data_IF_506500049766
#
_entry.id   IF_506500049766
#
_cell.length_a   1.000
_cell.length_b   1.000
_cell.length_c   1.000
_cell.angle_alpha   90.00
_cell.angle_beta   90.00
_cell.angle_gamma   90.00
#
_symmetry.space_group_name_H-M   'P 1'
#
loop_
_entity.id
_entity.type
_entity.pdbx_description
1 polymer ?
#
# COMPACT_ATOMS: atom_id res chain seq x y z
N UNK A 1 -11.04 -12.31 11.06
CA UNK A 1 -10.39 -11.10 12.18
C UNK A 1 -9.03 -11.10 11.42
N UNK A 2 -8.20 -9.62 11.27
CA UNK A 2 -6.72 -9.63 11.20
C UNK A 2 -5.83 -9.11 12.73
N UNK A 3 -5.38 -9.89 12.93
CA UNK A 3 -4.66 -9.57 14.56
C UNK A 3 -3.19 -9.01 14.14
N UNK A 4 -2.57 -8.52 14.58
CA UNK A 4 -1.23 -7.84 14.97
C UNK A 4 -1.07 -8.07 16.02
N UNK A 5 0.41 -8.64 16.26
CA UNK A 5 1.62 -9.11 17.53
C UNK A 5 2.79 -8.05 17.24
N UNK A 6 2.96 -7.50 18.47
CA UNK A 6 3.57 -6.71 18.23
C UNK A 6 4.57 -6.67 19.53
N UNK A 7 3.94 -7.44 20.46
CA UNK A 7 5.06 -7.77 21.92
C UNK A 7 5.95 -9.03 21.86
N UNK A 8 7.77 -8.06 22.06
CA UNK A 8 8.57 -8.54 21.29
C UNK A 8 8.93 -9.62 22.67
N UNK A 9 9.60 -10.77 22.10
CA UNK A 9 9.55 -12.28 22.80
C UNK A 9 8.25 -13.07 22.95
N UNK A 10 7.21 -12.52 21.97
CA UNK A 10 6.10 -13.28 22.24
C UNK A 10 6.36 -14.87 21.31
N UNK A 11 5.22 -15.49 22.12
CA UNK A 11 5.32 -16.93 21.06
C UNK A 11 4.08 -17.17 21.29
N UNK A 12 3.52 -17.52 19.75
CA UNK A 12 2.36 -18.06 19.65
C UNK A 12 2.27 -19.38 19.52
N UNK A 13 1.31 -19.71 20.00
CA UNK A 13 0.94 -21.40 20.58
C UNK A 13 -0.50 -22.08 19.86
N UNK A 14 -0.65 -23.00 19.11
CA UNK A 14 -2.40 -23.54 19.40
C UNK A 14 -2.41 -24.32 20.65
N UNK A 15 -3.64 -24.34 21.58
CA UNK A 15 -4.22 -24.76 22.32
C UNK A 15 -5.89 -25.08 22.55
N UNK A 16 -6.30 -25.82 22.43
CA UNK A 16 -7.56 -26.14 22.39
C UNK A 16 -8.64 -25.44 21.16
N UNK A 17 -8.04 -25.42 20.04
CA UNK A 17 -8.63 -24.51 19.24
C UNK A 17 -8.74 -22.96 19.22
N UNK A 18 -7.42 -22.52 19.99
CA UNK A 18 -7.02 -21.21 20.11
C UNK A 18 -6.02 -20.82 19.87
N UNK A 19 -5.78 -19.71 19.55
CA UNK A 19 -3.96 -18.72 19.43
C UNK A 19 -4.39 -18.31 21.12
N UNK A 20 -3.17 -19.50 21.71
CA UNK A 20 -2.71 -18.52 23.09
C UNK A 20 -1.15 -17.70 22.70
N UNK A 21 -1.17 -16.31 23.34
CA UNK A 21 -0.07 -15.62 23.06
C UNK A 21 0.42 -16.08 24.20
N UNK A 22 1.75 -16.21 24.39
CA UNK A 22 2.78 -16.66 25.77
C UNK A 22 4.10 -15.03 25.69
N UNK A 23 4.28 -14.96 27.12
CA UNK A 23 5.56 -14.18 27.21
C UNK A 23 5.78 -14.45 28.31
N UNK A 24 7.26 -15.04 28.55
CA UNK A 24 7.78 -16.06 29.51
C UNK A 24 7.28 -16.68 30.37
N UNK A 25 6.42 -17.77 29.79
CA UNK A 25 5.36 -18.58 29.81
C UNK A 25 4.17 -18.39 30.65
N UNK A 26 4.18 -16.86 30.29
CA UNK A 26 2.81 -16.48 30.91
C UNK A 26 1.54 -16.27 29.85
N UNK A 27 0.39 -16.93 29.85
CA UNK A 27 -0.44 -16.28 29.16
C UNK A 27 -0.39 -14.96 29.16
N UNK A 28 -0.77 -13.94 27.87
CA UNK A 28 -0.94 -12.40 27.69
C UNK A 28 -2.71 -12.63 26.87
N UNK A 29 -2.72 -13.20 26.17
CA UNK A 29 -4.14 -13.00 25.46
C UNK A 29 -4.08 -15.02 24.35
N UNK A 30 -5.64 -14.90 24.84
CA UNK A 30 -6.22 -16.18 23.63
C UNK A 30 -7.08 -15.54 22.80
N UNK A 31 -7.11 -15.65 21.21
CA UNK A 31 -8.05 -15.78 20.52
C UNK A 31 -8.26 -17.01 20.06
N UNK A 32 -10.16 -17.29 19.56
CA UNK A 32 -10.39 -18.32 19.11
C UNK A 32 -9.69 -18.31 17.42
N UNK A 33 -9.37 -19.66 17.07
CA UNK A 33 -8.90 -19.60 16.13
C UNK A 33 -9.59 -19.53 14.45
N UNK A 34 -10.63 -19.95 15.00
CA UNK A 34 -11.83 -20.21 13.90
C UNK A 34 -12.20 -18.59 13.55
N UNK A 35 -12.12 -17.50 14.19
CA UNK A 35 -12.14 -15.98 13.66
C UNK A 35 -11.06 -15.58 13.21
N UNK A 36 -9.79 -16.03 13.21
CA UNK A 36 -8.62 -15.81 12.52
C UNK A 36 -8.74 -15.64 11.32
N UNK A 37 -8.45 -14.52 10.44
CA UNK A 37 -8.17 -14.64 9.14
C UNK A 37 -6.44 -14.43 8.61
N UNK A 38 -6.46 -13.73 9.43
CA UNK A 38 -4.75 -12.76 8.77
C UNK A 38 -3.94 -12.60 10.45
N UNK A 39 -2.79 -13.29 10.58
CA UNK A 39 -1.88 -12.39 12.07
C UNK A 39 -0.39 -11.80 11.42
N UNK A 40 -0.58 -10.87 11.36
CA UNK A 40 0.38 -9.86 11.29
C UNK A 40 1.34 -9.65 12.67
N UNK A 41 2.56 -10.40 12.41
CA UNK A 41 3.80 -9.84 13.15
C UNK A 41 4.68 -9.53 13.03
N UNK A 42 4.63 -8.45 13.97
CA UNK A 42 6.17 -7.07 13.82
C UNK A 42 7.14 -7.22 14.88
N UNK A 43 7.76 -7.56 14.43
CA UNK A 43 9.20 -7.92 15.62
C UNK A 43 9.84 -9.49 15.35
N UNK A 44 10.21 -9.52 16.03
CA UNK A 44 11.00 -10.67 17.43
C UNK A 44 10.12 -11.57 17.46
N UNK A 45 9.12 -12.40 17.38
CA UNK A 45 7.82 -12.89 17.44
C UNK A 45 7.99 -14.76 17.59
N UNK A 46 7.71 -15.45 17.59
CA UNK A 46 8.07 -16.84 17.79
C UNK A 46 6.56 -17.67 17.40
N UNK A 47 6.18 -18.23 16.44
CA UNK A 47 5.27 -19.62 16.22
C UNK A 47 5.77 -20.87 15.86
N UNK A 48 5.00 -21.50 17.15
CA UNK A 48 5.31 -22.50 17.08
C UNK A 48 5.20 -23.77 15.53
N UNK A 49 5.55 -24.95 15.47
CA UNK A 49 5.23 -25.32 14.27
C UNK A 49 3.43 -26.17 13.94
N UNK A 50 2.89 -26.10 15.85
CA UNK A 50 1.65 -26.50 15.45
C UNK A 50 1.12 -25.47 14.84
N UNK A 51 1.63 -24.18 15.47
CA UNK A 51 0.43 -22.85 14.71
C UNK A 51 0.79 -22.38 13.65
N UNK A 52 1.72 -22.91 13.06
CA UNK A 52 2.27 -22.71 11.44
C UNK A 52 1.53 -23.98 10.75
N UNK A 53 1.06 -25.08 10.82
CA UNK A 53 0.81 -25.79 9.96
C UNK A 53 -0.77 -25.58 10.22
N UNK A 54 -1.31 -25.30 11.45
CA UNK A 54 -2.86 -24.89 11.74
C UNK A 54 -2.74 -23.71 10.52
N UNK A 55 -2.30 -23.13 10.44
CA UNK A 55 -1.97 -21.63 9.36
C UNK A 55 -2.18 -22.30 8.26
N UNK A 56 -1.70 -23.01 7.76
CA UNK A 56 -1.36 -23.53 6.42
C UNK A 56 -2.87 -24.12 5.98
N UNK A 57 -2.97 -25.34 7.20
CA UNK A 57 -4.17 -25.90 6.70
C UNK A 57 -5.99 -25.05 6.61
N UNK A 58 -5.63 -24.31 7.30
CA UNK A 58 -6.62 -23.65 7.37
C UNK A 58 -6.76 -22.08 6.74
N UNK A 59 -5.60 -22.10 5.81
CA UNK A 59 -4.98 -21.06 4.50
C UNK A 59 -5.22 -19.37 5.51
N UNK A 60 -5.20 -19.76 6.52
CA UNK A 60 -4.71 -17.66 7.44
C UNK A 60 -3.09 -17.72 7.28
N UNK A 61 -3.44 -16.39 6.17
CA UNK A 61 -2.06 -15.61 6.34
C UNK A 61 -1.33 -15.46 7.15
N UNK A 62 -0.13 -15.84 7.36
CA UNK A 62 0.96 -14.69 8.41
C UNK A 62 1.93 -13.78 7.33
N UNK A 63 2.24 -12.74 8.09
CA UNK A 63 2.46 -11.84 7.69
C UNK A 63 3.55 -11.00 8.34
N UNK A 64 5.05 -11.45 7.97
CA UNK A 64 6.25 -11.27 8.59
C UNK A 64 7.30 -10.08 8.21
N UNK A 65 6.86 -9.02 9.75
CA UNK A 65 7.61 -7.89 9.30
C UNK A 65 8.67 -7.22 10.47
N UNK A 66 9.41 -6.48 10.38
CA UNK A 66 10.15 -5.83 11.29
C UNK A 66 9.10 -5.09 12.49
N UNK A 67 9.85 -5.00 13.36
CA UNK A 67 9.67 -4.11 14.56
C UNK A 67 9.10 -2.97 13.94
N UNK A 68 9.06 -2.01 12.84
CA UNK A 68 8.82 -0.96 12.15
C UNK A 68 8.11 -0.79 11.07
N UNK A 69 7.10 -2.37 11.36
CA UNK A 69 5.99 -2.46 10.13
C UNK A 69 6.55 -2.89 8.67
N UNK A 70 8.23 -2.56 8.36
CA UNK A 70 8.59 -2.69 7.04
C UNK A 70 8.45 -4.33 6.68
N UNK A 71 7.80 -4.82 5.55
CA UNK A 71 7.40 -6.15 5.19
C UNK A 71 8.77 -7.04 5.31
N UNK A 72 8.76 -8.54 5.13
CA UNK A 72 9.99 -9.20 4.94
C UNK A 72 9.67 -10.82 4.34
N UNK A 73 8.16 -10.91 4.44
CA UNK A 73 7.80 -12.14 3.97
C UNK A 73 6.65 -12.50 4.39
N UNK A 74 5.95 -13.64 3.78
CA UNK A 74 4.78 -14.44 4.17
C UNK A 74 4.72 -15.79 4.21
N UNK A 75 3.86 -16.17 5.23
CA UNK A 75 3.29 -17.86 4.76
C UNK A 75 2.10 -17.37 4.85
N UNK A 76 1.78 -18.49 3.51
CA UNK A 76 0.66 -18.88 2.97
C UNK A 76 0.67 -20.00 2.16
N UNK A 77 -0.36 -20.70 1.52
CA UNK A 77 -0.78 -21.59 1.65
C UNK A 77 -0.60 -21.72 -0.48
N UNK A 78 0.21 -22.44 -0.54
CA UNK A 78 -0.12 -22.50 -2.84
C UNK A 78 -1.44 -23.06 -3.14
N UNK A 79 -2.22 -22.04 -3.16
CA UNK A 79 -3.11 -22.55 -3.74
C UNK A 79 -3.56 -22.16 -5.76
N UNK A 80 -2.72 -20.70 -6.11
CA UNK A 80 -3.21 -20.54 -6.84
C UNK A 80 -2.47 -20.64 -8.26
N UNK A 81 -3.16 -21.83 -9.14
CA UNK A 81 -2.80 -22.32 -10.47
C UNK A 81 -3.33 -21.51 -11.67
N UNK A 82 -3.22 -20.05 -11.87
CA UNK A 82 -3.37 -19.92 -12.65
C UNK A 82 -2.17 -19.55 -13.70
N UNK A 83 -1.59 -20.57 -14.52
CA UNK A 83 -0.23 -20.98 -15.08
C UNK A 83 -0.70 -20.20 -16.29
N UNK A 84 -2.15 -20.52 -17.45
CA UNK A 84 -2.11 -19.80 -17.90
C UNK A 84 -2.59 -17.99 -17.91
N UNK A 85 -2.79 -17.34 -16.96
CA UNK A 85 -2.88 -15.80 -16.92
C UNK A 85 -1.07 -15.68 -16.86
N UNK A 86 -0.09 -16.58 -16.02
CA UNK A 86 1.02 -16.21 -15.84
C UNK A 86 1.93 -16.08 -17.37
N UNK A 87 1.51 -17.32 -18.48
CA UNK A 87 2.15 -16.88 -19.91
C UNK A 87 1.97 -16.09 -20.54
N UNK A 88 0.43 -16.00 -19.93
CA UNK A 88 -0.07 -14.36 -20.95
C UNK A 88 0.85 -13.26 -20.28
N UNK A 89 1.19 -13.06 -18.82
CA UNK A 89 1.97 -11.95 -18.49
C UNK A 89 2.93 -12.34 -18.85
N UNK A 90 3.74 -13.44 -19.34
CA UNK A 90 5.37 -13.14 -19.81
C UNK A 90 4.97 -13.18 -21.56
N UNK A 91 4.54 -13.49 -22.06
CA UNK A 91 4.08 -12.80 -23.34
C UNK A 91 4.09 -11.23 -23.59
N UNK A 92 2.67 -11.09 -22.68
CA UNK A 92 3.05 -9.36 -22.22
C UNK A 92 3.86 -8.34 -22.32
N UNK A 93 4.57 -9.21 -21.20
CA UNK A 93 6.31 -8.19 -20.67
C UNK A 93 7.16 -8.14 -22.11
N UNK A 94 6.92 -9.14 -23.21
CA UNK A 94 8.11 -8.78 -23.97
C UNK A 94 7.35 -8.02 -25.25
N UNK A 95 6.16 -7.17 -24.93
CA UNK A 95 5.46 -6.24 -25.91
C UNK A 95 5.41 -5.04 -25.79
N UNK A 96 6.20 -4.38 -26.20
CA UNK A 96 7.19 -2.76 -26.15
C UNK A 96 5.31 -2.18 -25.65
N UNK A 97 4.78 -2.28 -26.86
CA UNK A 97 3.38 -1.37 -26.76
C UNK A 97 2.37 -1.72 -25.72
N UNK A 98 2.62 -2.96 -25.49
CA UNK A 98 1.45 -3.27 -24.33
C UNK A 98 2.16 -3.11 -23.33
N UNK A 99 3.53 -2.38 -22.90
CA UNK A 99 4.24 -2.27 -21.76
C UNK A 99 4.12 -0.17 -21.77
N UNK A 100 4.42 0.10 -22.74
CA UNK A 100 4.18 1.51 -22.46
C UNK A 100 2.77 1.92 -22.84
N UNK A 101 1.97 1.27 -22.97
CA UNK A 101 0.15 1.53 -22.58
C UNK A 101 0.02 1.21 -21.23
N UNK A 102 0.52 0.08 -20.85
CA UNK A 102 -0.20 -0.24 -19.18
C UNK A 102 0.88 0.94 -18.34
N UNK A 103 1.81 1.49 -18.66
CA UNK A 103 2.79 2.30 -18.04
C UNK A 103 2.03 3.83 -18.12
N UNK A 104 1.78 4.11 -19.31
CA UNK A 104 1.08 5.57 -19.47
C UNK A 104 -0.32 5.47 -18.49
N UNK A 105 -1.42 4.43 -18.58
CA UNK A 105 -2.35 4.34 -17.78
C UNK A 105 -1.78 4.40 -16.70
N UNK A 106 -0.96 3.25 -15.84
CA UNK A 106 -0.69 3.81 -14.44
C UNK A 106 -0.36 4.89 -13.73
N UNK A 107 0.77 5.19 -14.49
CA UNK A 107 1.15 7.34 -14.39
C UNK A 107 -0.32 8.15 -14.50
N UNK A 108 -0.42 7.84 -15.31
CA UNK A 108 -1.66 8.89 -15.76
C UNK A 108 -2.86 9.01 -14.44
N UNK A 109 -3.36 7.36 -13.96
CA UNK A 109 -4.13 7.20 -12.93
C UNK A 109 -3.52 8.23 -11.80
N UNK A 110 -2.55 7.55 -11.44
CA UNK A 110 -1.45 8.24 -10.24
C UNK A 110 -1.70 9.82 -10.49
N UNK A 111 -1.31 10.73 -11.04
CA UNK A 111 -1.09 11.87 -11.59
C UNK A 111 -2.56 12.66 -12.02
N UNK A 112 -3.73 11.94 -12.14
CA UNK A 112 -5.32 12.08 -11.95
C UNK A 112 -5.61 12.34 -10.93
N UNK A 113 -5.28 11.67 -9.81
CA UNK A 113 -5.53 10.89 -8.73
C UNK A 113 -4.67 12.14 -7.38
N UNK A 114 -3.38 12.26 -7.80
CA UNK A 114 -2.52 13.53 -7.60
C UNK A 114 -3.29 15.36 -7.53
N UNK A 115 -4.07 15.22 -8.84
CA UNK A 115 -4.41 16.17 -9.61
C UNK A 115 -5.95 16.94 -8.51
N UNK A 116 -6.97 15.69 -8.68
CA UNK A 116 -8.24 15.56 -7.84
C UNK A 116 -8.25 16.31 -6.40
N UNK A 117 -7.15 15.42 -5.65
CA UNK A 117 -7.13 15.72 -4.36
C UNK A 117 -6.50 16.89 -4.03
N UNK A 118 -5.51 17.54 -5.12
CA UNK A 118 -5.06 19.08 -4.77
C UNK A 118 -6.09 19.90 -4.89
N UNK A 119 -7.20 19.66 -6.03
CA UNK A 119 -8.04 20.28 -6.22
C UNK A 119 -9.05 20.08 -5.81
N UNK A 120 -9.80 19.26 -4.76
CA UNK A 120 -10.50 18.98 -3.43
C UNK A 120 -9.93 20.12 -2.10
N UNK A 121 -8.49 19.83 -2.02
CA UNK A 121 -7.92 20.63 -0.90
C UNK A 121 -7.58 22.03 -1.39
N UNK A 122 -7.70 22.39 -2.36
CA UNK A 122 -7.70 23.97 -2.76
C UNK A 122 -8.79 24.40 -2.54
N UNK A 123 -10.03 24.22 -2.34
CA UNK A 123 -11.49 24.50 -2.15
C UNK A 123 -11.51 25.11 -0.40
N UNK A 124 -10.57 24.21 0.37
CA UNK A 124 -10.58 24.46 1.79
C UNK A 124 -9.07 25.61 2.26
N UNK A 125 -8.57 25.88 1.33
CA UNK A 125 -6.96 26.70 1.22
C UNK A 125 -7.39 28.18 0.68
N UNK A 126 -6.55 29.19 1.12
CA UNK A 126 -6.62 30.52 0.46
C UNK A 126 -6.42 30.75 -0.95
N UNK A 127 -7.66 31.01 -1.98
CA UNK A 127 -7.58 31.27 -2.99
C UNK A 127 -5.81 31.51 -3.16
N UNK A 128 -5.75 30.43 -4.83
CA UNK A 128 -4.23 30.55 -5.29
C UNK A 128 -3.36 29.64 -4.92
N UNK A 129 -3.35 29.10 -3.29
CA UNK A 129 -2.40 28.32 -2.92
C UNK A 129 -1.50 27.42 -3.61
N UNK A 130 -2.41 26.34 -4.04
CA UNK A 130 -2.17 25.26 -4.95
C UNK A 130 -2.29 25.44 -6.20
N UNK A 131 -2.26 26.87 -7.43
CA UNK A 131 -2.57 26.93 -8.72
C UNK A 131 -1.28 26.28 -9.48
N UNK A 132 -0.10 26.69 -8.72
CA UNK A 132 1.05 25.99 -9.45
C UNK A 132 1.18 24.52 -9.54
N UNK A 133 0.80 24.11 -8.78
CA UNK A 133 0.87 22.30 -8.53
C UNK A 133 0.29 21.71 -8.92
N UNK A 134 -1.04 22.02 -9.10
CA UNK A 134 -2.74 21.56 -9.97
C UNK A 134 -2.03 22.32 -11.67
N UNK A 135 -1.26 22.93 -11.81
CA UNK A 135 -1.39 23.41 -13.65
C UNK A 135 0.13 22.92 -13.62
N UNK A 136 1.02 22.24 -13.11
CA UNK A 136 2.06 21.11 -12.72
C UNK A 136 2.02 19.57 -13.46
N UNK A 137 0.87 19.81 -12.37
CA UNK A 137 0.56 18.23 -12.95
C UNK A 137 -1.00 17.65 -14.21
N UNK A 138 -1.17 18.84 -14.47
CA UNK A 138 -2.20 19.08 -15.36
C UNK A 138 -1.69 18.62 -16.81
N UNK A 139 -0.15 19.96 -16.91
CA UNK A 139 1.10 19.81 -18.27
C UNK A 139 1.77 18.48 -18.19
N UNK A 140 1.68 17.68 -16.60
CA UNK A 140 2.60 16.40 -16.89
C UNK A 140 2.04 15.32 -17.25
N UNK A 141 0.21 15.25 -16.85
CA UNK A 141 -0.40 14.08 -17.53
C UNK A 141 -0.18 14.10 -18.79
N UNK A 142 -0.69 15.41 -19.59
CA UNK A 142 -0.34 15.65 -21.05
C UNK A 142 0.55 15.13 -21.75
N UNK A 143 1.83 15.30 -20.64
CA UNK A 143 3.16 14.93 -21.61
C UNK A 143 3.26 13.33 -21.17
N UNK A 144 2.95 12.46 -19.99
CA UNK A 144 2.89 11.10 -20.30
C UNK A 144 2.15 10.58 -21.29
N UNK A 145 0.66 11.24 -21.57
CA UNK A 145 0.04 10.52 -22.93
C UNK A 145 0.59 10.44 -24.68
N UNK A 146 1.79 11.56 -24.02
CA UNK A 146 2.72 12.02 -25.59
C UNK A 146 3.81 11.26 -25.39
N UNK A 147 4.23 10.46 -24.27
CA UNK A 147 5.16 10.07 -24.32
C UNK A 147 5.77 9.20 -25.19
N UNK A 148 6.99 8.37 -25.67
CA UNK A 148 7.11 7.73 -26.79
C UNK A 148 8.00 5.91 -26.33
N UNK A 149 8.45 6.19 -25.14
CA UNK A 149 8.76 4.98 -24.23
C UNK A 149 8.44 5.16 -22.78
N UNK A 150 9.07 4.01 -22.19
CA UNK A 150 8.47 3.89 -20.53
C UNK A 150 9.43 4.36 -19.84
N UNK A 151 10.32 5.05 -20.36
CA UNK A 151 11.57 5.61 -19.93
C UNK A 151 11.10 7.47 -19.36
N UNK A 152 10.76 7.79 -20.24
CA UNK A 152 10.18 8.72 -20.76
C UNK A 152 8.68 8.99 -19.34
N UNK A 153 7.85 8.01 -19.20
CA UNK A 153 6.69 7.78 -18.51
C UNK A 153 7.62 7.98 -16.98
N UNK A 154 8.07 6.93 -17.08
CA UNK A 154 9.12 7.02 -15.82
C UNK A 154 9.54 8.47 -15.24
N UNK A 155 10.10 8.78 -16.25
CA UNK A 155 10.11 10.13 -15.83
C UNK A 155 9.57 11.65 -15.30
N UNK A 156 8.01 11.33 -16.09
CA UNK A 156 7.02 12.30 -15.85
C UNK A 156 6.20 11.44 -14.38
N UNK A 157 6.29 10.39 -13.94
CA UNK A 157 6.22 9.95 -12.60
C UNK A 157 6.81 10.70 -11.72
N UNK A 158 8.07 10.53 -11.32
CA UNK A 158 8.68 11.31 -10.49
C UNK A 158 8.81 12.82 -10.70
N UNK A 159 8.55 13.68 -11.44
CA UNK A 159 8.27 15.04 -11.80
C UNK A 159 7.05 15.14 -10.77
N UNK A 160 5.97 14.39 -11.36
CA UNK A 160 4.58 14.82 -11.30
C UNK A 160 4.38 14.38 -9.60
N UNK A 161 5.16 13.38 -8.77
CA UNK A 161 5.10 13.41 -7.28
C UNK A 161 6.31 14.30 -6.77
N UNK A 162 7.24 14.89 -7.02
CA UNK A 162 7.69 16.18 -6.49
C UNK A 162 6.48 17.56 -6.97
N UNK A 163 5.83 17.59 -7.58
CA UNK A 163 5.03 18.26 -7.69
C UNK A 163 3.86 18.41 -6.56
N UNK A 164 3.85 16.72 -6.88
CA UNK A 164 2.37 16.91 -5.79
C UNK A 164 2.73 16.79 -4.87
N UNK A 165 4.22 16.25 -3.78
CA UNK A 165 4.48 16.33 -2.45
C UNK A 165 4.44 17.74 -2.38
N UNK A 166 4.93 18.99 -3.30
CA UNK A 166 5.05 20.44 -2.69
C UNK A 166 3.69 20.84 -2.30
N UNK A 167 2.78 20.19 -3.27
CA UNK A 167 1.04 20.99 -3.00
C UNK A 167 0.92 20.59 -1.75
N UNK A 168 1.23 18.80 -1.24
CA UNK A 168 0.61 17.84 -0.43
C UNK A 168 1.08 19.07 0.93
N UNK A 169 2.74 19.29 1.13
CA UNK A 169 2.77 20.05 1.68
C UNK A 169 2.03 21.02 2.83
N UNK A 170 1.44 21.78 1.61
CA UNK A 170 0.97 23.03 2.00
C UNK A 170 -0.30 22.43 2.52
N UNK A 171 -0.94 21.32 2.42
CA UNK A 171 -2.36 20.86 2.88
C UNK A 171 -2.20 20.62 4.23
N UNK A 172 -1.12 20.39 4.91
CA UNK A 172 -0.94 19.97 6.70
C UNK A 172 -1.15 21.24 7.28
N UNK A 173 -2.06 21.03 8.27
CA UNK A 173 -2.25 22.09 9.04
C UNK A 173 -1.43 22.21 10.66
N UNK A 174 -0.56 21.00 10.64
CA UNK A 174 0.14 20.85 12.01
C UNK A 174 1.69 21.71 11.76
N UNK A 175 1.51 23.08 12.72
CA UNK A 175 2.58 23.42 12.90
C UNK A 175 4.13 22.64 13.38
N UNK A 176 3.81 21.92 14.44
CA UNK A 176 5.15 20.43 14.92
C UNK A 176 5.48 19.36 14.16
N UNK A 177 4.95 19.42 12.20
CA UNK A 177 5.11 18.61 11.83
C UNK A 177 5.89 19.06 10.81
N UNK A 178 7.42 18.48 10.98
CA UNK A 178 7.78 19.46 9.71
C UNK A 178 7.95 18.68 8.65
N UNK A 179 7.12 18.72 7.05
CA UNK A 179 7.69 18.07 6.50
C UNK A 179 7.96 18.98 5.16
N UNK A 180 9.43 18.85 4.46
CA UNK A 180 9.91 19.22 3.33
C UNK A 180 9.40 18.81 2.12
N UNK A 181 10.00 17.49 1.89
CA UNK A 181 9.83 16.35 0.67
C UNK A 181 9.74 15.14 1.02
N UNK A 182 9.31 14.62 0.51
CA UNK A 182 9.24 12.78 0.27
C UNK A 182 10.77 12.88 0.50
N UNK A 183 11.27 11.86 1.43
CA UNK A 183 12.66 11.02 1.53
C UNK A 183 12.04 9.64 1.93
N UNK A 184 13.18 8.79 0.79
CA UNK A 184 13.42 7.68 0.78
C UNK A 184 13.35 7.03 2.19
N UNK A 185 13.75 5.82 2.14
CA UNK A 185 14.07 5.29 3.43
C UNK A 185 15.34 5.50 3.78
N UNK A 186 15.94 5.87 5.11
CA UNK A 186 15.10 5.59 6.10
C UNK A 186 14.67 7.30 6.81
N UNK A 187 12.75 7.11 7.34
CA UNK A 187 12.63 8.53 7.28
C UNK A 187 13.16 9.20 9.05
N UNK A 188 13.03 10.75 8.50
CA UNK A 188 14.08 11.59 8.73
C UNK A 188 12.74 12.57 9.40
N UNK A 189 11.35 12.44 9.07
CA UNK A 189 10.23 13.06 9.93
C UNK A 189 9.26 12.31 10.37
N UNK A 190 8.49 12.70 11.15
CA UNK A 190 6.80 11.98 11.41
C UNK A 190 6.15 11.88 9.74
N UNK A 191 6.27 12.69 9.34
CA UNK A 191 5.47 12.51 8.03
C UNK A 191 5.80 11.51 7.03
N UNK A 192 7.11 11.44 6.63
CA UNK A 192 7.51 10.46 6.15
C UNK A 192 7.59 9.25 7.05
N UNK A 193 7.18 9.26 8.30
CA UNK A 193 7.10 7.83 8.83
C UNK A 193 5.96 7.28 8.62
N UNK A 194 4.57 8.13 9.03
CA UNK A 194 3.92 7.67 8.45
C UNK A 194 3.07 7.27 6.85
N UNK A 195 3.67 7.95 6.04
CA UNK A 195 3.73 7.67 4.86
C UNK A 195 4.54 6.69 4.48
N UNK A 196 5.27 6.21 4.83
CA UNK A 196 6.50 5.13 4.56
C UNK A 196 5.72 3.87 5.03
N UNK A 197 5.27 3.63 6.45
CA UNK A 197 4.07 2.53 7.54
C UNK A 197 3.11 2.65 6.37
N UNK A 198 2.25 3.50 5.82
CA UNK A 198 1.17 3.35 4.89
C UNK A 198 1.40 3.05 3.59
N UNK A 199 2.50 2.90 3.15
CA UNK A 199 2.93 2.50 1.92
C UNK A 199 3.36 0.85 2.16
N UNK A 200 4.38 0.46 3.07
CA UNK A 200 4.11 -0.98 3.32
C UNK A 200 3.19 -1.82 3.73
N UNK A 201 1.86 -1.72 4.42
CA UNK A 201 0.76 -1.96 4.78
C UNK A 201 0.08 -2.31 3.37
N UNK A 202 -0.20 -1.00 2.59
CA UNK A 202 -0.78 -1.28 0.72
C UNK A 202 0.04 -1.99 0.20
N UNK A 203 1.55 -1.96 -0.24
CA UNK A 203 1.99 -2.81 -0.41
C UNK A 203 1.91 -4.52 -0.16
N UNK A 204 1.79 -4.58 0.89
CA UNK A 204 0.89 -5.92 1.54
C UNK A 204 -0.09 -6.51 1.41
N UNK A 205 -1.68 -5.35 1.23
CA UNK A 205 -2.78 -5.91 0.95
C UNK A 205 -3.00 -6.42 -0.73
N UNK A 206 -2.20 -4.52 -1.51
CA UNK A 206 -1.77 -5.43 -3.01
C UNK A 206 -0.77 -6.85 -3.27
N UNK A 207 -0.16 -7.18 -3.01
CA UNK A 207 0.62 -8.75 -2.68
C UNK A 207 -0.66 -9.59 -2.79
N UNK A 208 -1.20 -9.07 -1.52
CA UNK A 208 -2.06 -10.72 -1.00
C UNK A 208 -3.38 -10.30 -2.29
N UNK A 209 -3.74 -9.36 -2.54
CA UNK A 209 -4.86 -8.80 -3.79
C UNK A 209 -3.95 -9.59 -5.24
N UNK A 210 -2.71 -9.61 -5.47
CA UNK A 210 -2.50 -9.95 -6.93
C UNK A 210 -1.96 -11.38 -6.61
N UNK A 211 -1.42 -11.94 -5.53
CA UNK A 211 -1.59 -13.70 -5.57
C UNK A 211 -2.88 -14.44 -5.25
N UNK A 212 -4.01 -13.88 -4.75
CA UNK A 212 -5.24 -14.53 -4.87
C UNK A 212 -5.33 -14.67 -6.36
N UNK A 213 -5.72 -13.30 -6.83
CA UNK A 213 -5.91 -13.25 -8.62
C UNK A 213 -5.18 -14.56 -9.46
N UNK A 214 -3.49 -14.74 -8.55
CA UNK A 214 -3.02 -16.03 -9.59
C UNK A 214 -1.95 -14.78 -10.26
N UNK A 215 -1.65 -13.68 -10.25
CA UNK A 215 -0.63 -12.61 -11.45
C UNK A 215 0.60 -12.85 -10.36
N UNK A 216 1.98 -13.06 -11.33
CA UNK A 216 3.12 -13.20 -10.77
C UNK A 216 3.44 -11.41 -10.48
N UNK A 217 3.77 -10.99 -9.29
CA UNK A 217 4.16 -10.00 -8.70
C UNK A 217 5.33 -9.22 -9.29
N UNK A 218 6.09 -9.96 -10.17
CA UNK A 218 7.44 -9.73 -10.76
C UNK A 218 7.81 -8.97 -11.77
N UNK A 219 6.51 -9.51 -12.55
CA UNK A 219 6.23 -8.96 -14.40
C UNK A 219 5.68 -7.44 -14.27
N UNK A 220 6.80 -6.34 -14.25
CA UNK A 220 6.26 -5.07 -14.12
C UNK A 220 5.80 -4.25 -15.68
N UNK A 221 5.27 -3.49 -15.85
CA UNK A 221 5.39 -2.64 -17.03
C UNK A 221 5.76 -1.26 -17.09
N UNK A 222 5.55 -0.54 -15.99
CA UNK A 222 6.55 0.96 -15.61
C UNK A 222 7.38 0.67 -14.78
N UNK A 223 7.84 -0.53 -13.56
CA UNK A 223 9.04 -0.13 -13.20
C UNK A 223 9.66 -1.51 -13.99
N UNK A 224 11.51 -1.17 -13.87
CA UNK A 224 11.96 -1.72 -14.83
C UNK A 224 11.82 -3.44 -13.68
N UNK A 225 11.88 -4.87 -15.25
CA UNK A 225 12.29 -6.01 -14.21
C UNK A 225 13.40 -5.94 -13.95
N UNK A 226 13.98 -6.34 -12.31
CA UNK A 226 14.58 -6.45 -12.09
C UNK A 226 14.44 -7.98 -11.14
N UNK A 227 16.08 -8.54 -11.03
CA UNK A 227 15.62 -9.84 -10.23
C UNK A 227 15.29 -10.53 -8.97
N UNK A 228 15.02 -8.86 -8.07
CA UNK A 228 14.58 -8.85 -6.82
C UNK A 228 13.12 -8.26 -6.50
N UNK A 229 12.94 -7.21 -7.72
CA UNK A 229 11.76 -6.47 -7.36
C UNK A 229 10.33 -6.79 -8.05
N UNK A 230 9.71 -6.82 -7.13
CA UNK A 230 7.92 -6.89 -7.62
C UNK A 230 7.54 -5.72 -8.29
N UNK A 231 8.05 -5.69 -9.23
CA UNK A 231 7.69 -4.81 -10.41
C UNK A 231 6.33 -4.44 -10.37
N UNK A 232 5.29 -5.54 -10.43
CA UNK A 232 4.19 -5.15 -10.70
C UNK A 232 3.44 -4.62 -9.53
N UNK A 233 4.07 -5.15 -8.67
CA UNK A 233 3.27 -5.31 -6.93
C UNK A 233 3.32 -3.24 -7.17
N UNK A 234 4.79 -2.78 -7.61
CA UNK A 234 5.53 -1.49 -7.24
C UNK A 234 4.29 -0.20 -8.28
N UNK A 235 4.27 -1.21 -9.53
CA UNK A 235 3.14 -0.41 -10.83
C UNK A 235 2.17 -0.94 -10.15
N UNK A 236 0.93 -1.49 -9.77
CA UNK A 236 -0.42 -1.34 -9.20
C UNK A 236 -0.71 -0.90 -8.39
N UNK A 237 0.24 -0.30 -7.13
CA UNK A 237 0.18 0.63 -6.19
C UNK A 237 0.27 1.62 -6.19
N UNK A 238 0.55 2.26 -7.10
CA UNK A 238 0.67 3.93 -7.43
C UNK A 238 -0.49 4.40 -7.65
N UNK A 239 -1.88 3.93 -8.27
CA UNK A 239 -2.81 4.45 -8.39
C UNK A 239 -3.16 4.44 -7.13
N UNK A 240 -2.98 3.61 -6.28
CA UNK A 240 -3.22 3.48 -4.88
C UNK A 240 -2.95 4.39 -3.59
N UNK A 241 -1.43 5.07 -3.74
CA UNK A 241 -0.92 5.61 -2.85
C UNK A 241 -1.67 6.59 -2.04
N UNK A 242 -2.44 7.45 -3.28
CA UNK A 242 -3.06 9.07 -2.83
C UNK A 242 -4.21 8.82 -2.32
N UNK A 243 -4.88 7.94 -2.80
CA UNK A 243 -6.32 7.97 -2.39
C UNK A 243 -6.41 7.02 -1.16
N UNK A 244 -5.80 5.88 -0.82
CA UNK A 244 -5.62 4.98 0.69
C UNK A 244 -4.98 5.68 1.38
N UNK A 245 -3.15 6.13 1.18
CA UNK A 245 -2.15 6.50 2.16
C UNK A 245 -2.28 8.11 2.40
N UNK A 246 -1.88 8.42 1.47
CA UNK A 246 -1.53 10.35 1.37
C UNK A 246 -2.98 10.79 1.82
N UNK A 247 -3.99 10.41 1.58
CA UNK A 247 -5.23 11.09 1.92
C UNK A 247 -5.61 10.52 3.34
N UNK A 248 -5.48 9.62 3.82
CA UNK A 248 -5.45 8.45 4.99
C UNK A 248 -4.26 9.73 5.77
N UNK A 249 -2.90 9.32 6.02
CA UNK A 249 -1.82 9.78 6.49
C UNK A 249 -2.41 11.88 6.55
N UNK A 250 -2.87 12.69 6.01
CA UNK A 250 -3.18 13.86 6.20
C UNK A 250 -4.53 13.74 6.89
N UNK A 251 -5.32 12.93 6.55
CA UNK A 251 -6.34 13.29 7.87
C UNK A 251 -6.34 12.92 9.26
N UNK A 252 -5.42 11.63 9.51
CA UNK A 252 -4.71 11.58 10.49
C UNK A 252 -3.80 12.84 11.16
N UNK A 253 -3.61 13.57 10.78
CA UNK A 253 -2.45 14.63 11.22
C UNK A 253 -3.86 16.19 11.12
N UNK A 254 -4.54 16.27 10.49
CA UNK A 254 -5.21 17.06 10.35
C UNK A 254 -6.18 17.21 11.70
N UNK A 255 -6.42 16.26 11.63
CA UNK A 255 -7.45 15.30 12.67
C UNK A 255 -6.83 15.28 14.29
N UNK A 256 -5.54 15.41 14.48
CA UNK A 256 -4.68 15.28 15.62
C UNK A 256 -4.54 13.82 16.37
N UNK A 257 -5.06 12.59 15.03
CA UNK A 257 -4.90 11.42 15.35
C UNK A 257 -3.95 11.12 15.98
N UNK A 258 -2.50 11.07 15.16
CA UNK A 258 -1.53 11.42 15.61
C UNK A 258 -0.77 12.54 15.61
N UNK A 259 0.17 12.43 16.75
CA UNK A 259 0.97 13.48 17.31
C UNK A 259 2.20 13.23 17.75
N UNK A 260 2.77 14.28 17.17
CA UNK A 260 4.70 14.09 17.70
C UNK A 260 5.02 13.33 18.77
N UNK A 261 4.71 12.87 19.71
CA UNK A 261 4.67 11.98 20.67
C UNK A 261 4.10 10.65 20.30
N UNK A 262 4.15 9.91 19.31
CA UNK A 262 3.75 8.48 18.91
C UNK A 262 4.94 8.66 18.30
N UNK A 263 5.90 9.61 18.27
CA UNK A 263 6.52 9.19 17.60
C UNK A 263 8.85 9.28 18.32
N UNK A 264 9.85 8.67 18.11
CA UNK A 264 10.85 8.36 18.96
C UNK A 264 12.25 8.75 17.96
N UNK A 265 12.57 9.97 18.07
CA UNK A 265 13.75 9.75 17.17
C UNK A 265 14.94 9.08 17.76
N UNK A 266 15.58 8.18 17.08
CA UNK A 266 16.59 7.58 17.27
C UNK A 266 18.23 7.82 16.44
N UNK A 267 19.15 7.01 16.86
CA UNK A 267 20.26 7.21 15.92
C UNK A 267 20.30 7.79 14.57
N UNK A 268 20.96 8.15 14.01
CA UNK A 268 21.02 9.36 13.01
C UNK A 268 19.58 10.06 12.59
N UNK A 269 19.07 10.49 13.36
CA UNK A 269 18.21 11.20 13.53
C UNK A 269 16.72 10.33 12.88
N UNK A 270 16.70 9.24 12.85
CA UNK A 270 15.76 8.00 11.99
C UNK A 270 14.96 8.48 12.95
N UNK A 271 13.41 9.09 12.48
CA UNK A 271 12.18 8.56 13.07
C UNK A 271 11.14 7.53 13.16
N UNK A 272 10.93 6.67 13.84
CA UNK A 272 10.23 5.57 14.43
C UNK A 272 8.99 5.97 15.31
N UNK A 273 7.54 5.24 14.82
CA UNK A 273 6.52 5.06 16.14
C UNK A 273 7.41 4.61 17.21
N UNK A 274 6.77 5.30 18.39
CA UNK A 274 6.49 4.28 19.71
C UNK A 274 5.88 3.43 18.92
N UNK A 275 5.92 2.08 20.55
CA UNK A 275 5.07 1.26 20.78
C UNK A 275 3.42 1.36 20.83
N UNK A 276 2.82 2.52 21.35
CA UNK A 276 1.49 3.01 21.13
C UNK A 276 1.10 3.73 20.01
N UNK A 277 1.86 4.43 19.74
CA UNK A 277 1.69 5.15 18.63
C UNK A 277 1.75 4.29 16.96
N UNK A 278 2.30 3.24 16.83
CA UNK A 278 2.41 2.32 16.43
C UNK A 278 0.76 1.27 15.91
N UNK A 279 0.50 1.06 17.78
CA UNK A 279 -0.88 0.13 17.69
C UNK A 279 -1.77 1.70 17.31
N UNK A 280 -1.56 2.92 17.53
CA UNK A 280 -3.00 3.83 16.94
C UNK A 280 -2.52 3.67 15.64
N UNK A 281 -1.89 4.16 15.10
CA UNK A 281 -1.64 4.29 13.49
C UNK A 281 -2.35 2.83 12.67
N UNK A 282 -2.15 1.86 13.13
CA UNK A 282 -2.69 0.57 13.24
C UNK A 282 -3.96 0.02 13.11
N UNK A 283 -4.73 0.40 14.38
CA UNK A 283 -6.31 0.53 14.34
C UNK A 283 -7.06 1.49 13.78
N UNK A 284 -6.49 3.26 13.58
CA UNK A 284 -6.97 3.71 12.14
C UNK A 284 -7.07 3.13 11.12
N UNK A 285 -5.66 2.56 10.50
CA UNK A 285 -5.35 2.07 9.25
C UNK A 285 -6.49 1.19 8.96
N UNK A 286 -6.79 0.29 10.21
CA UNK A 286 -7.45 -0.59 9.83
C UNK A 286 -9.09 -0.59 10.24
N UNK A 287 -9.63 0.53 10.66
CA UNK A 287 -10.69 0.92 10.41
C UNK A 287 -10.93 1.62 9.28
N UNK A 288 -10.13 2.25 8.59
CA UNK A 288 -10.03 2.84 7.03
C UNK A 288 -10.38 1.46 6.53
N UNK A 289 -9.67 0.57 6.68
CA UNK A 289 -10.02 -0.25 5.47
C UNK A 289 -11.07 -1.04 5.50
N UNK A 290 -11.88 -1.32 6.73
CA UNK A 290 -13.50 -0.96 6.68
C UNK A 290 -14.53 -0.31 6.32
N UNK A 291 -14.04 0.65 5.76
CA UNK A 291 -15.28 1.44 4.76
C UNK A 291 -15.33 0.80 3.92
N UNK A 292 -16.54 1.49 3.08
CA UNK A 292 -17.01 1.25 1.83
C UNK A 292 -16.17 2.57 1.25
N UNK A 293 -15.78 1.84 -0.12
CA UNK A 293 -15.80 3.29 -1.25
C UNK A 293 -16.67 2.54 -2.59
N UNK A 294 -16.88 3.79 -3.18
CA UNK A 294 -17.65 3.22 -4.69
C UNK A 294 -16.44 2.80 -5.24
N UNK A 295 -16.29 1.91 -6.30
CA UNK A 295 -15.44 1.51 -7.47
C UNK A 295 -15.89 1.62 -9.15
N UNK A 296 -14.76 2.15 -9.41
CA UNK A 296 -15.16 3.30 -10.49
C UNK A 296 -15.55 2.56 -11.57
N UNK A 297 -15.41 1.14 -11.71
CA UNK A 297 -15.72 0.40 -12.74
C UNK A 297 -16.94 0.10 -12.78
N UNK A 298 -17.42 -0.47 -11.74
CA UNK A 298 -19.32 -1.13 -11.90
C UNK A 298 -20.17 0.03 -11.08
N UNK A 299 -19.15 1.12 -10.11
CA UNK A 299 -19.95 1.89 -9.41
C UNK A 299 -20.41 1.47 -7.88
N UNK A 300 -19.94 -0.09 -7.48
CA UNK A 300 -20.20 -0.95 -6.57
C UNK A 300 -19.97 -0.42 -5.02
N UNK A 301 -20.39 -0.05 -4.30
CA UNK A 301 -19.99 0.30 -2.75
C UNK A 301 -19.07 -1.17 -2.00
N UNK A 302 -17.74 -1.16 -2.25
CA UNK A 302 -16.90 -2.34 -1.80
C UNK A 302 -16.22 -2.01 -0.45
N UNK A 303 -15.74 -2.91 0.26
CA UNK A 303 -14.67 -2.68 0.99
C UNK A 303 -13.48 -2.49 0.18
N UNK A 304 -12.31 -1.50 0.93
CA UNK A 304 -11.32 -1.03 0.77
C UNK A 304 -10.69 -2.46 0.33
N UNK A 305 -10.48 -3.22 0.76
CA UNK A 305 -9.61 -4.55 0.56
C UNK A 305 -10.04 -5.42 -1.07
N UNK A 306 -11.35 -5.33 -0.88
CA UNK A 306 -12.24 -6.11 -1.94
C UNK A 306 -11.68 -5.05 -3.08
N UNK A 307 -11.62 -3.71 -2.78
CA UNK A 307 -11.26 -3.00 -4.37
C UNK A 307 -9.54 -3.31 -5.01
N UNK A 308 -9.00 -3.68 -4.25
CA UNK A 308 -7.53 -4.08 -4.24
C UNK A 308 -7.51 -5.28 -5.10
N UNK A 309 -8.64 -5.99 -4.79
CA UNK A 309 -8.85 -7.44 -5.23
C UNK A 309 -9.67 -7.60 -7.04
N UNK A 310 -10.74 -6.23 -6.91
CA UNK A 310 -10.92 -6.15 -8.01
C UNK A 310 -10.60 -5.71 -9.37
N UNK A 311 -9.36 -4.64 -8.66
CA UNK A 311 -8.60 -3.88 -9.35
C UNK A 311 -7.35 -4.67 -10.00
N UNK A 312 -6.75 -5.86 -9.63
CA UNK A 312 -5.64 -6.93 -9.69
C UNK A 312 -6.61 -8.02 -10.46
N UNK A 313 -7.95 -8.43 -10.41
CA UNK A 313 -8.60 -8.77 -11.50
C UNK A 313 -8.93 -8.30 -12.96
N UNK A 314 -8.87 -6.85 -12.58
CA UNK A 314 -9.63 -6.17 -14.01
C UNK A 314 -7.87 -6.01 -14.53
N UNK A 315 -6.74 -5.88 -14.56
CA UNK A 315 -5.31 -5.87 -14.93
C UNK A 315 -5.15 -7.21 -15.17
N UNK A 316 -5.68 -8.85 -14.45
CA UNK A 316 -5.54 -9.81 -15.52
C UNK A 316 -6.72 -10.23 -16.55
N UNK A 317 -7.69 -9.69 -16.70
CA UNK A 317 -8.72 -9.22 -17.81
C UNK A 317 -8.13 -8.78 -18.78
N UNK A 318 -7.20 -7.24 -18.63
CA UNK A 318 -6.42 -6.82 -19.83
C UNK A 318 -5.29 -7.48 -20.24
N UNK A 319 -4.70 -7.82 -19.15
CA UNK A 319 -3.65 -9.17 -19.69
C UNK A 319 -3.71 -9.95 -20.84
N UNK A 320 -4.74 -11.17 -20.16
CA UNK A 320 -5.59 -11.87 -21.03
C UNK A 320 -6.39 -11.36 -22.44
N UNK A 321 -6.47 -10.12 -22.55
CA UNK A 321 -7.14 -9.40 -23.71
C UNK A 321 -8.86 -9.49 -24.22
N UNK A 322 -8.98 -9.71 -22.62
CA UNK A 322 -10.65 -9.84 -22.37
C UNK A 322 -11.26 -8.12 -22.62
N UNK A 323 -10.18 -7.38 -21.85
CA UNK A 323 -10.48 -5.89 -22.09
C UNK A 323 -9.54 -5.33 -22.36
N UNK A 324 -9.85 -4.03 -23.61
CA UNK A 324 -8.50 -3.42 -24.36
C UNK A 324 -7.49 -2.56 -23.55
N UNK A 325 -7.81 -1.79 -22.33
CA UNK A 325 -7.28 -0.63 -22.11
C UNK A 325 -7.63 -1.37 -20.36
N UNK A 326 -6.28 -0.61 -19.57
CA UNK A 326 -6.02 -0.79 -18.03
C UNK A 326 -7.05 0.31 -17.86
N UNK A 327 -7.55 0.65 -16.83
CA UNK A 327 -8.29 1.93 -16.42
C UNK A 327 -7.98 1.90 -15.20
N UNK A 328 -7.38 2.66 -15.16
CA UNK A 328 -6.49 2.62 -13.50
C UNK A 328 -7.60 2.93 -12.25
N UNK A 329 -7.43 2.29 -11.22
CA UNK A 329 -8.43 3.11 -9.78
C UNK A 329 -8.37 4.74 -9.60
N UNK A 330 -9.51 4.96 -9.59
CA UNK A 330 -9.52 6.69 -9.34
C UNK A 330 -10.80 7.14 -8.36
N UNK A 331 -10.75 7.95 -7.19
CA UNK A 331 -11.18 8.18 -6.48
C UNK A 331 -12.34 9.38 -7.06
N UNK A 332 -13.72 9.56 -7.28
CA UNK A 332 -14.12 10.48 -8.14
C UNK A 332 -15.79 10.63 -7.28
#
# INVERSE_FOLDING_TARGET
>A
MIIYIMEQGAVLAKRDGRMVVLKAKKVLDEVPLKKIERINLLGNITMTTNMINYCLDNKIEVIFMTQHGRYRGKLYTDEHRNVLLRLKQYERSLDQNFRLKMAKSIVKGKLMNYYDFLTAKSKLLPKGTLSDERAGLRITIEKVEKSKDVDEVRGYEGLGSKIYFAGFRKCIKSENLNFQQRTAHPPKDEVNAMLSLGYYFLYVEMLLALNAVGLDPYLGNLHTIDVAKQALLFDLVEEFRNPIVDSFVLNLINLKKIVPEDFEKRENDIVYFTKDGMRKYISNFEEFLRQKLKYHLDGEENYVRTIFEKQARHYARVVLGEEEEYQPFRIT
#
